data_IF_709512397799
#
_entry.id   IF_709512397799
#
_cell.length_a   1.000
_cell.length_b   1.000
_cell.length_c   1.000
_cell.angle_alpha   90.00
_cell.angle_beta   90.00
_cell.angle_gamma   90.00
#
_symmetry.space_group_name_H-M   'P 1'
#
loop_
_entity.id
_entity.type
_entity.pdbx_description
1 polymer ?
#
# COMPACT_ATOMS: atom_id res chain seq x y z
N UNK A 1 -3.88 12.54 -4.40
CA UNK A 1 -2.96 13.07 -4.69
C UNK A 1 -1.31 12.70 -5.74
N UNK A 2 -0.97 11.32 -4.55
CA UNK A 2 -0.05 10.55 -5.23
C UNK A 2 -0.30 10.04 -6.66
N UNK A 3 -0.99 9.64 -7.59
CA UNK A 3 -1.51 8.65 -8.71
C UNK A 3 -1.38 10.08 -9.54
N UNK A 4 -1.53 11.16 -8.85
CA UNK A 4 -1.10 12.19 -10.12
C UNK A 4 0.09 13.17 -10.09
N UNK A 5 0.74 12.67 -9.20
CA UNK A 5 2.30 13.07 -8.80
C UNK A 5 2.72 11.97 -9.63
N UNK A 6 2.40 10.48 -9.31
CA UNK A 6 3.44 9.98 -10.69
C UNK A 6 2.93 9.76 -12.02
N UNK A 7 1.64 9.96 -12.53
CA UNK A 7 1.66 10.40 -13.77
C UNK A 7 2.82 11.93 -14.25
N UNK A 8 2.50 12.58 -13.30
CA UNK A 8 3.15 13.91 -13.89
C UNK A 8 5.06 13.20 -14.10
N UNK A 9 5.25 12.97 -13.49
CA UNK A 9 6.44 12.28 -13.70
C UNK A 9 6.92 11.36 -14.80
N UNK A 10 5.45 10.71 -15.44
CA UNK A 10 5.66 9.70 -16.21
C UNK A 10 5.40 10.79 -17.38
N UNK A 11 4.61 11.50 -17.73
CA UNK A 11 4.69 12.47 -18.49
C UNK A 11 5.76 12.95 -18.88
N UNK A 12 6.98 13.59 -18.02
CA UNK A 12 7.92 14.18 -18.17
C UNK A 12 9.10 13.25 -19.06
N UNK A 13 8.65 11.85 -18.53
CA UNK A 13 9.83 10.92 -18.88
C UNK A 13 10.04 10.50 -20.39
N UNK A 14 8.63 10.44 -20.60
CA UNK A 14 8.06 9.63 -21.65
C UNK A 14 7.49 10.60 -22.45
N UNK A 15 8.36 10.21 -23.93
CA UNK A 15 8.26 11.08 -25.15
C UNK A 15 6.95 10.61 -25.94
N UNK A 16 5.92 9.97 -25.15
CA UNK A 16 4.77 9.77 -25.59
C UNK A 16 3.38 11.08 -25.09
N UNK A 17 2.31 10.67 -25.60
CA UNK A 17 1.32 11.49 -25.40
C UNK A 17 0.78 11.54 -24.04
N UNK A 18 0.37 12.84 -23.79
CA UNK A 18 0.49 12.97 -22.47
C UNK A 18 -0.78 12.38 -21.45
N UNK A 19 -1.27 11.57 -20.57
CA UNK A 19 -2.37 11.48 -19.96
C UNK A 19 -3.02 12.75 -19.24
N UNK A 20 -4.46 13.23 -19.75
CA UNK A 20 -4.83 14.09 -19.36
C UNK A 20 -6.14 13.75 -19.04
N UNK A 21 -6.42 12.67 -18.91
CA UNK A 21 -8.42 11.71 -18.67
C UNK A 21 -7.90 12.10 -17.48
N UNK A 22 -8.91 11.21 -17.05
CA UNK A 22 -9.34 10.91 -15.35
C UNK A 22 -8.26 9.61 -15.07
N UNK A 23 -7.88 9.21 -13.57
CA UNK A 23 -7.10 8.42 -12.90
C UNK A 23 -7.71 7.35 -13.83
N UNK A 24 -6.62 6.58 -14.53
CA UNK A 24 -7.36 5.04 -14.38
C UNK A 24 -7.00 4.13 -13.16
N UNK A 25 -7.37 2.79 -12.69
CA UNK A 25 -7.58 2.32 -11.36
C UNK A 25 -6.38 2.05 -11.53
N UNK A 26 -5.00 1.38 -12.47
CA UNK A 26 -4.20 0.61 -12.70
C UNK A 26 -3.28 2.34 -12.02
N UNK A 27 -3.21 3.29 -12.27
CA UNK A 27 -2.68 4.15 -11.90
C UNK A 27 -2.36 4.50 -10.33
N UNK A 28 -3.86 4.47 -10.04
CA UNK A 28 -4.47 4.53 -8.13
C UNK A 28 -4.05 3.71 -7.48
N UNK A 29 -3.72 2.27 -8.22
CA UNK A 29 -3.48 0.71 -7.48
C UNK A 29 -1.52 0.99 -7.81
N UNK A 30 -0.97 1.38 -8.63
CA UNK A 30 -0.03 1.52 -8.66
C UNK A 30 1.03 2.62 -7.52
N UNK A 31 -0.24 4.05 -7.00
CA UNK A 31 -0.12 4.82 -6.50
C UNK A 31 -0.44 4.13 -5.03
N UNK A 32 -1.14 3.62 -4.34
CA UNK A 32 -1.03 2.80 -3.41
C UNK A 32 0.23 1.97 -2.92
N UNK A 33 0.70 1.21 -3.79
CA UNK A 33 1.22 -0.04 -4.12
C UNK A 33 2.80 0.54 -3.49
N UNK A 34 3.32 1.96 -4.55
CA UNK A 34 4.26 2.84 -4.36
C UNK A 34 4.45 3.33 -2.52
N UNK A 35 3.00 4.16 -1.90
CA UNK A 35 3.30 4.50 -0.79
C UNK A 35 3.32 3.35 0.11
N UNK A 36 3.07 2.14 -0.10
CA UNK A 36 3.07 1.24 0.53
C UNK A 36 4.74 0.39 1.01
N UNK A 37 5.68 0.52 -0.43
CA UNK A 37 6.62 0.43 -0.64
C UNK A 37 7.33 1.30 0.18
N UNK A 38 7.26 2.58 0.32
CA UNK A 38 7.89 3.94 0.43
C UNK A 38 7.90 3.43 2.24
N UNK A 39 6.41 3.31 2.80
CA UNK A 39 6.69 2.89 4.47
C UNK A 39 6.97 1.59 4.69
N UNK A 40 7.11 0.57 3.68
CA UNK A 40 7.98 -0.18 4.38
C UNK A 40 9.64 -0.50 4.06
N UNK A 41 10.24 0.16 3.13
CA UNK A 41 11.39 0.60 2.24
C UNK A 41 12.14 1.25 4.17
N UNK A 42 11.33 2.45 4.80
CA UNK A 42 11.73 3.33 6.20
C UNK A 42 11.64 2.36 7.22
N UNK A 43 10.65 1.12 7.15
CA UNK A 43 10.59 0.48 8.36
C UNK A 43 11.96 -0.70 9.06
N UNK A 44 12.30 -0.27 9.87
CA UNK A 44 13.53 -0.82 10.49
C UNK A 44 13.61 -2.25 10.62
N UNK A 45 14.39 -2.91 10.33
CA UNK A 45 14.97 -4.37 9.83
C UNK A 45 15.04 -5.07 11.45
N UNK A 46 15.34 -4.22 12.55
CA UNK A 46 15.54 -4.64 13.76
C UNK A 46 13.84 -5.28 14.39
N UNK A 47 12.74 -4.61 13.89
CA UNK A 47 11.43 -4.79 14.37
C UNK A 47 11.29 -6.19 13.30
N UNK A 48 11.51 -5.96 12.15
CA UNK A 48 11.11 -7.87 11.40
C UNK A 48 11.80 -9.12 11.56
N UNK A 49 13.13 -8.46 12.19
CA UNK A 49 14.03 -9.39 12.90
C UNK A 49 13.55 -10.54 14.17
N UNK A 50 12.84 -9.24 14.81
CA UNK A 50 11.60 -9.50 15.97
C UNK A 50 10.92 -10.60 15.81
N UNK A 51 10.01 -10.42 14.98
CA UNK A 51 8.83 -11.35 14.23
C UNK A 51 8.92 -12.84 13.70
N UNK A 52 10.48 -12.87 13.18
CA UNK A 52 10.94 -13.62 11.91
C UNK A 52 10.54 -14.75 12.54
N UNK A 53 11.03 -15.39 14.39
CA UNK A 53 10.15 -16.72 14.64
C UNK A 53 9.29 -16.77 14.58
N UNK A 54 7.87 -16.18 14.19
CA UNK A 54 6.99 -16.47 14.43
C UNK A 54 5.82 -15.93 13.48
N UNK A 55 6.03 -15.04 12.66
CA UNK A 55 5.46 -14.70 11.55
C UNK A 55 6.10 -14.54 10.59
N UNK A 56 5.60 -15.68 9.21
CA UNK A 56 5.82 -16.13 7.96
C UNK A 56 5.79 -14.94 7.36
N UNK A 57 7.08 -13.75 6.28
CA UNK A 57 6.97 -12.96 5.68
C UNK A 57 7.29 -13.50 4.42
N UNK A 58 6.57 -12.74 3.43
CA UNK A 58 6.54 -13.18 2.25
C UNK A 58 6.23 -11.17 1.33
N UNK A 59 7.53 -12.04 0.29
CA UNK A 59 7.57 -10.60 -0.72
C UNK A 59 6.98 -10.93 -2.00
N UNK A 60 5.54 -10.23 -2.72
CA UNK A 60 5.00 -10.18 -3.32
C UNK A 60 5.00 -8.93 -4.11
N UNK A 61 5.72 -8.67 -5.53
CA UNK A 61 5.37 -7.30 -6.27
C UNK A 61 6.44 -6.32 -5.34
N UNK A 62 7.41 -6.45 -4.77
CA UNK A 62 8.35 -5.76 -3.98
C UNK A 62 7.21 -5.50 -2.49
N UNK A 63 6.52 -5.99 -2.39
CA UNK A 63 5.37 -5.53 -0.76
C UNK A 63 5.61 -6.57 -0.19
N UNK A 64 5.96 -6.49 1.47
CA UNK A 64 5.73 -7.58 2.32
C UNK A 64 4.73 -7.87 2.65
N UNK A 65 4.20 -8.90 2.54
CA UNK A 65 3.24 -9.69 3.28
C UNK A 65 3.21 -10.59 4.22
N UNK A 66 2.24 -11.10 5.17
CA UNK A 66 2.31 -12.05 5.64
C UNK A 66 1.35 -13.23 5.20
N UNK A 67 2.07 -14.36 5.64
CA UNK A 67 1.58 -15.68 5.67
C UNK A 67 1.02 -16.29 6.79
N UNK A 68 -0.28 -16.33 6.87
CA UNK A 68 -1.28 -16.62 7.83
C UNK A 68 -1.38 -18.26 7.75
N UNK A 69 -1.26 -19.03 8.84
CA UNK A 69 -1.63 -20.38 8.83
C UNK A 69 -3.35 -20.75 8.11
N UNK A 70 -3.93 -20.11 8.07
CA UNK A 70 -5.07 -20.07 7.96
C UNK A 70 -5.53 -20.25 6.49
N UNK A 71 -4.51 -20.91 5.44
CA UNK A 71 -4.19 -21.17 4.14
C UNK A 71 -5.42 -22.30 4.10
N UNK A 72 -6.32 -22.70 4.35
CA UNK A 72 -7.49 -23.57 4.72
C UNK A 72 -8.66 -23.43 4.78
N UNK A 73 -8.27 -21.94 4.73
CA UNK A 73 -9.91 -20.98 5.25
C UNK A 73 -10.34 -20.71 3.55
N UNK A 74 -11.68 -20.62 3.18
CA UNK A 74 -12.39 -20.32 2.03
C UNK A 74 -12.33 -18.51 2.25
N UNK A 75 -11.18 -17.74 3.02
CA UNK A 75 -11.19 -16.50 2.86
C UNK A 75 -10.30 -15.69 1.58
N UNK A 76 -11.01 -14.75 1.47
CA UNK A 76 -10.38 -14.01 0.37
C UNK A 76 -8.62 -13.83 0.71
N UNK A 77 -7.93 -13.97 -0.51
CA UNK A 77 -6.42 -14.00 -0.65
C UNK A 77 -5.99 -12.76 0.28
N UNK A 78 -6.70 -11.64 0.07
CA UNK A 78 -5.74 -10.33 1.50
C UNK A 78 -6.24 -10.83 2.88
N UNK A 79 -7.12 -12.16 2.80
CA UNK A 79 -7.30 -12.11 4.74
C UNK A 79 -6.03 -13.19 4.80
N UNK A 80 -5.75 -14.25 3.78
CA UNK A 80 -4.67 -15.04 3.76
C UNK A 80 -3.40 -14.56 3.66
N UNK A 81 -2.99 -13.49 2.80
CA UNK A 81 -2.04 -12.56 2.97
C UNK A 81 -2.08 -10.94 2.97
N UNK A 82 -2.20 -10.86 4.29
CA UNK A 82 -2.54 -9.33 4.64
C UNK A 82 -1.26 -8.78 4.15
N UNK A 83 -1.48 -7.71 3.75
CA UNK A 83 -0.08 -6.58 3.26
C UNK A 83 0.41 -6.06 4.90
N UNK A 84 1.55 -6.14 4.89
CA UNK A 84 2.72 -5.51 6.44
C UNK A 84 2.41 -4.03 5.97
N UNK A 85 1.69 -2.95 6.88
CA UNK A 85 1.74 -1.80 7.17
C UNK A 85 2.56 -1.63 8.29
N UNK A 86 3.94 -1.12 8.65
CA UNK A 86 4.43 -1.03 9.30
C UNK A 86 3.86 0.60 9.78
N UNK A 87 4.31 0.92 11.40
CA UNK A 87 3.78 2.12 11.91
C UNK A 87 4.62 3.21 11.43
N UNK A 88 3.77 4.15 10.60
CA UNK A 88 4.20 5.23 10.20
C UNK A 88 3.19 6.64 9.85
N UNK A 89 4.38 7.72 9.87
CA UNK A 89 2.93 9.07 9.83
C UNK A 89 2.37 9.04 8.77
N UNK A 90 2.59 8.49 7.53
CA UNK A 90 1.78 8.45 6.19
C UNK A 90 0.29 7.58 6.83
N UNK A 91 0.77 6.31 7.41
CA UNK A 91 -0.50 5.33 7.71
C UNK A 91 -1.34 5.85 8.90
N UNK A 92 -0.41 6.58 9.71
CA UNK A 92 -1.34 7.63 10.50
C UNK A 92 -2.58 8.85 9.59
N UNK A 93 -2.12 9.38 9.40
CA UNK A 93 -2.72 10.47 8.36
C UNK A 93 -3.99 9.75 7.30
N UNK A 94 -3.60 8.47 6.93
CA UNK A 94 -4.59 7.79 5.98
C UNK A 94 -5.68 7.86 6.78
N UNK A 95 -5.03 6.80 7.59
CA UNK A 95 -6.59 6.22 8.96
C UNK A 95 -7.17 7.61 9.35
N UNK A 96 -6.67 8.83 9.54
CA UNK A 96 -7.50 10.10 9.99
C UNK A 96 -8.18 10.59 9.01
N UNK A 97 -7.40 10.49 7.32
CA UNK A 97 -8.53 11.11 6.48
C UNK A 97 -9.69 10.44 6.27
N UNK A 98 -9.54 8.77 6.40
CA UNK A 98 -10.59 8.29 6.32
C UNK A 98 -11.37 8.93 7.42
N UNK A 99 -11.65 8.16 8.90
CA UNK A 99 -12.19 8.37 9.97
C UNK A 99 -13.18 10.25 9.65
N UNK A 100 -12.01 10.79 9.33
CA UNK A 100 -12.94 12.10 9.35
C UNK A 100 -13.93 12.21 7.98
N UNK A 101 -13.50 11.50 6.76
CA UNK A 101 -14.61 11.55 5.89
C UNK A 101 -15.49 10.54 5.99
N UNK A 102 -15.48 9.18 6.96
CA UNK A 102 -16.60 8.62 7.58
C UNK A 102 -17.38 9.66 8.63
N UNK A 103 -16.89 10.25 9.60
CA UNK A 103 -17.53 10.78 10.25
C UNK A 103 -18.37 12.22 9.54
N UNK A 104 -18.10 12.53 8.22
CA UNK A 104 -18.80 13.54 7.95
C UNK A 104 -19.62 12.41 6.56
N UNK A 105 -19.49 11.74 6.46
CA UNK A 105 -20.82 10.75 5.76
C UNK A 105 -22.41 10.34 6.68
N UNK A 106 -22.24 10.55 7.72
CA UNK A 106 -22.88 10.18 9.15
C UNK A 106 -24.26 11.54 9.50
N UNK A 107 -23.84 12.83 8.84
CA UNK A 107 -24.70 13.95 8.75
C UNK A 107 -25.37 14.06 7.22
#
# INVERSE_FOLDING_TARGET
MTAYVLRFCNNIKRNSPKLVNSLSCEEIQKAEETLIKIMQSEWPSEIREKYKDTIQFFEENGILKVQTRLILSQDPEDFTHPTVLPDHPLLERLVLHTHRNLDVAVH
#
